data_IF_856218278145
#
_entry.id   IF_856218278145
#
_cell.length_a   1.000
_cell.length_b   1.000
_cell.length_c   1.000
_cell.angle_alpha   90.00
_cell.angle_beta   90.00
_cell.angle_gamma   90.00
#
_symmetry.space_group_name_H-M   'P 1'
#
loop_
_entity.id
_entity.type
_entity.pdbx_description
1 polymer ?
#
# COMPACT_ATOMS: atom_id res chain seq x y z
N UNK A 1 -10.62 0.82 -9.50
CA UNK A 1 -9.66 1.28 -7.89
C UNK A 1 -8.57 1.96 -8.22
N UNK A 2 -7.33 2.00 -8.93
CA UNK A 2 -6.93 2.76 -9.02
C UNK A 2 -7.38 4.41 -9.73
N UNK A 3 -7.93 4.67 -10.92
CA UNK A 3 -8.30 5.66 -11.49
C UNK A 3 -9.44 6.13 -10.81
N UNK A 4 -10.51 5.40 -10.21
CA UNK A 4 -11.59 5.65 -9.46
C UNK A 4 -11.22 5.83 -7.66
N UNK A 5 -10.25 5.35 -7.31
CA UNK A 5 -10.11 5.59 -5.97
C UNK A 5 -9.18 5.90 -5.35
N UNK A 6 -7.78 4.95 -5.95
CA UNK A 6 -6.60 5.72 -5.47
C UNK A 6 -5.98 6.78 -6.19
N UNK A 7 -5.94 7.01 -7.13
CA UNK A 7 -5.44 8.26 -7.45
C UNK A 7 -6.51 9.46 -7.16
N UNK A 8 -7.53 9.58 -6.73
CA UNK A 8 -8.24 10.51 -6.43
C UNK A 8 -8.05 11.15 -4.67
N UNK A 9 -7.79 10.04 -3.98
CA UNK A 9 -7.10 10.06 -2.85
C UNK A 9 -5.77 10.94 -2.83
N UNK A 10 -4.92 11.18 -3.94
CA UNK A 10 -3.81 11.87 -3.88
C UNK A 10 -3.98 13.13 -3.84
N UNK A 11 -5.02 13.77 -4.76
CA UNK A 11 -5.54 15.01 -4.79
C UNK A 11 -4.87 16.13 -4.01
N UNK A 12 -4.81 15.39 -2.99
CA UNK A 12 -4.66 16.80 -1.45
C UNK A 12 -2.92 16.33 -1.23
N UNK A 13 -2.18 15.96 -2.46
CA UNK A 13 -0.50 15.42 -2.29
C UNK A 13 -0.03 15.81 -3.54
N UNK A 14 1.12 16.56 -3.29
CA UNK A 14 2.02 16.47 -4.34
C UNK A 14 2.46 15.32 -4.98
N UNK A 15 1.95 14.91 -6.09
CA UNK A 15 2.55 13.39 -6.82
C UNK A 15 3.84 13.51 -7.25
N UNK A 16 4.23 14.72 -7.52
CA UNK A 16 5.81 14.61 -7.62
C UNK A 16 6.61 14.49 -7.34
N UNK A 17 6.35 14.48 -5.43
CA UNK A 17 6.89 14.27 -4.73
C UNK A 17 6.97 12.82 -4.36
N UNK A 18 6.47 11.87 -4.77
CA UNK A 18 5.71 10.72 -4.25
C UNK A 18 6.31 8.97 -5.19
N UNK A 19 6.82 8.85 -4.37
CA UNK A 19 6.77 7.70 -4.61
C UNK A 19 6.29 6.04 -4.51
N UNK A 20 5.88 5.75 -5.73
CA UNK A 20 4.90 4.46 -5.56
C UNK A 20 5.42 3.20 -6.02
N UNK A 21 5.43 2.12 -4.57
CA UNK A 21 5.98 0.73 -4.37
C UNK A 21 4.41 -0.36 -4.59
N UNK A 22 5.12 -1.03 -5.44
CA UNK A 22 4.54 -2.37 -5.27
C UNK A 22 4.78 -3.49 -5.96
N UNK A 23 4.45 -4.89 -5.63
CA UNK A 23 5.01 -6.18 -5.90
C UNK A 23 4.90 -6.95 -7.29
N UNK A 24 5.61 -8.00 -7.15
CA UNK A 24 5.44 -8.49 -8.61
C UNK A 24 4.26 -9.78 -9.04
N UNK A 25 3.03 -9.63 -7.73
CA UNK A 25 1.73 -9.65 -8.43
C UNK A 25 1.33 -9.74 -10.22
N UNK A 26 0.71 -10.72 -10.71
CA UNK A 26 0.77 -10.80 -12.22
C UNK A 26 -0.01 -9.50 -12.14
N UNK A 27 -1.33 -9.31 -11.37
CA UNK A 27 -2.44 -8.31 -11.77
C UNK A 27 -1.65 -6.70 -11.58
N UNK A 28 -0.63 -6.86 -10.95
CA UNK A 28 0.16 -5.65 -10.82
C UNK A 28 1.05 -5.14 -11.75
N UNK A 29 1.42 -6.18 -12.36
CA UNK A 29 2.79 -6.49 -13.39
C UNK A 29 2.21 -5.85 -14.61
N UNK A 30 0.74 -5.98 -15.00
CA UNK A 30 -0.26 -6.25 -16.31
C UNK A 30 0.29 -4.85 -16.83
N UNK A 31 0.74 -4.96 -18.15
CA UNK A 31 1.27 -3.57 -19.03
C UNK A 31 0.10 -2.15 -18.63
N UNK A 32 -1.14 -2.72 -19.14
CA UNK A 32 -2.09 -2.11 -18.55
C UNK A 32 -1.76 -0.68 -17.04
N UNK A 33 -1.61 -1.78 -16.27
CA UNK A 33 -1.09 -1.14 -14.98
C UNK A 33 -0.27 -0.96 -14.46
N UNK A 34 0.79 -1.21 -15.47
CA UNK A 34 2.26 -0.33 -15.32
C UNK A 34 1.71 0.84 -16.40
N UNK A 35 1.58 0.88 -17.21
CA UNK A 35 1.21 2.21 -17.94
C UNK A 35 -0.14 3.36 -17.24
N UNK A 36 -0.89 2.73 -16.88
CA UNK A 36 -1.47 3.85 -16.27
C UNK A 36 -0.19 4.52 -15.13
N UNK A 37 0.43 3.66 -14.05
CA UNK A 37 0.86 4.01 -12.97
C UNK A 37 2.45 4.64 -13.36
N UNK A 38 2.62 4.76 -14.43
CA UNK A 38 3.56 5.67 -14.96
C UNK A 38 3.34 7.22 -15.62
N UNK A 39 1.66 7.13 -15.88
CA UNK A 39 1.25 8.04 -16.12
C UNK A 39 1.46 9.10 -15.41
N UNK A 40 0.98 8.21 -13.61
CA UNK A 40 1.04 9.16 -12.88
C UNK A 40 2.46 9.35 -12.10
N UNK A 41 2.63 8.59 -11.91
CA UNK A 41 4.71 8.36 -11.22
C UNK A 41 5.69 8.59 -11.99
N UNK A 42 5.57 8.65 -13.16
CA UNK A 42 6.83 8.81 -13.90
C UNK A 42 7.75 7.58 -13.91
N UNK A 43 8.85 8.45 -13.68
CA UNK A 43 9.95 7.29 -13.11
C UNK A 43 9.66 6.78 -11.83
N UNK A 44 9.58 7.53 -11.13
CA UNK A 44 9.17 7.04 -9.35
C UNK A 44 8.58 5.90 -9.10
N UNK A 45 8.41 4.86 -10.34
CA UNK A 45 7.25 3.41 -9.88
C UNK A 45 9.05 2.72 -9.65
N UNK A 46 8.79 2.13 -8.38
CA UNK A 46 9.14 0.61 -8.15
C UNK A 46 8.13 -0.29 -8.53
N UNK A 47 8.14 -1.36 -9.57
CA UNK A 47 7.59 -2.30 -9.70
C UNK A 47 8.70 -3.17 -10.83
N UNK A 48 8.44 -4.42 -10.21
CA UNK A 48 7.82 -5.68 -11.46
C UNK A 48 7.83 -4.94 -13.19
N UNK A 49 9.17 -4.96 -13.78
CA UNK A 49 8.58 -3.99 -15.61
C UNK A 49 8.52 -2.46 -15.27
N UNK A 50 8.36 -1.97 -13.82
CA UNK A 50 8.90 -0.36 -13.85
C UNK A 50 10.52 0.42 -14.08
N UNK A 51 10.09 1.59 -14.23
CA UNK A 51 11.28 2.13 -14.09
C UNK A 51 12.46 2.15 -12.83
N UNK A 52 12.09 1.61 -11.94
CA UNK A 52 12.74 0.46 -10.62
C UNK A 52 12.46 -0.30 -10.33
N UNK A 53 13.39 -1.49 -10.78
CA UNK A 53 13.38 -2.80 -10.71
C UNK A 53 12.76 -3.60 -9.71
N UNK A 54 11.91 -4.10 -8.99
CA UNK A 54 11.82 -4.51 -7.71
C UNK A 54 11.91 -6.27 -7.73
N UNK A 55 12.69 -7.00 -6.89
CA UNK A 55 13.21 -7.93 -6.83
C UNK A 55 11.82 -9.32 -6.43
N UNK A 56 11.97 -10.60 -7.08
CA UNK A 56 10.88 -11.53 -6.94
C UNK A 56 10.94 -12.10 -5.43
N UNK A 57 10.01 -11.94 -5.06
CA UNK A 57 10.08 -13.06 -3.32
C UNK A 57 10.38 -11.74 -2.60
N UNK A 58 10.62 -10.93 -2.62
CA UNK A 58 11.11 -9.50 -1.34
C UNK A 58 10.20 -9.37 -0.67
N UNK A 59 9.23 -10.14 0.04
CA UNK A 59 8.33 -9.69 1.05
C UNK A 59 8.98 -8.82 2.21
N UNK A 60 10.43 -9.30 2.60
CA UNK A 60 10.84 -8.77 3.62
C UNK A 60 11.18 -7.20 3.44
N UNK A 61 11.23 -7.01 2.45
CA UNK A 61 11.67 -5.22 1.77
C UNK A 61 10.11 -4.45 1.77
N UNK A 62 9.03 -5.15 2.10
CA UNK A 62 7.67 -4.31 2.24
C UNK A 62 7.50 -3.95 3.53
N UNK A 63 7.48 -2.55 3.45
CA UNK A 63 6.98 -1.97 5.03
C UNK A 63 5.70 -2.74 5.13
N UNK A 64 4.41 -2.57 4.18
CA UNK A 64 3.13 -3.36 4.12
C UNK A 64 3.49 -4.59 4.94
N UNK A 65 3.82 -5.47 4.37
CA UNK A 65 4.01 -6.89 4.61
C UNK A 65 5.03 -7.47 6.34
N UNK A 66 6.25 -6.57 6.06
CA UNK A 66 6.93 -7.32 7.24
C UNK A 66 6.14 -5.69 8.47
N UNK A 67 6.19 -5.19 8.35
CA UNK A 67 4.96 -4.39 9.39
C UNK A 67 3.67 -4.32 9.68
N UNK A 68 3.34 -3.51 8.47
CA UNK A 68 2.26 -3.06 8.99
C UNK A 68 0.58 -4.35 8.90
N UNK A 69 0.63 -5.08 8.75
CA UNK A 69 -0.29 -6.28 8.44
C UNK A 69 -0.12 -6.98 9.69
N UNK A 70 1.47 -7.43 9.70
CA UNK A 70 1.16 -7.93 11.16
C UNK A 70 0.71 -7.16 12.63
N UNK A 71 1.04 -5.73 12.15
CA UNK A 71 0.87 -5.18 13.58
C UNK A 71 -0.54 -5.01 13.32
N UNK A 72 -1.03 -4.38 12.28
CA UNK A 72 -2.63 -4.10 12.35
C UNK A 72 -3.31 -5.37 12.52
N UNK A 73 -3.23 -6.67 11.82
CA UNK A 73 -3.71 -8.16 12.82
C UNK A 73 -3.54 -8.08 14.43
N UNK A 74 -2.45 -7.36 14.54
CA UNK A 74 -2.50 -8.27 16.29
C UNK A 74 -3.58 -6.92 17.34
N UNK A 75 -4.25 -6.60 16.38
CA UNK A 75 -5.01 -4.98 17.60
C UNK A 75 -6.26 -5.56 16.50
N UNK A 76 -6.64 -5.66 15.25
CA UNK A 76 -7.95 -6.40 15.10
C UNK A 76 -8.32 -7.31 15.57
N UNK A 77 -7.60 -8.28 15.86
CA UNK A 77 -8.31 -9.43 16.46
C UNK A 77 -8.92 -9.55 18.22
N UNK A 78 -8.11 -8.60 18.46
CA UNK A 78 -7.88 -8.41 20.23
C UNK A 78 -9.32 -8.87 20.80
N UNK A 79 -10.50 -8.16 20.39
CA UNK A 79 -11.67 -8.32 20.90
C UNK A 79 -12.26 -9.96 19.92
N UNK A 80 -11.87 -10.24 19.45
CA UNK A 80 -12.72 -11.46 18.70
C UNK A 80 -13.51 -11.16 17.76
N UNK A 81 -14.10 -10.49 16.66
CA UNK A 81 -15.04 -9.87 15.78
C UNK A 81 -15.44 -11.36 15.29
N UNK A 82 -16.90 -11.15 15.59
CA UNK A 82 -17.43 -12.46 15.21
C UNK A 82 -18.33 -11.78 13.74
N UNK A 83 -18.41 -10.83 13.67
CA UNK A 83 -18.84 -9.98 11.94
C UNK A 83 -18.16 -9.56 11.19
N UNK A 84 -18.63 -9.72 10.18
CA UNK A 84 -17.71 -8.89 9.10
C UNK A 84 -17.28 -7.05 9.09
N UNK A 85 -18.72 -6.86 9.45
CA UNK A 85 -18.92 -5.39 9.65
C UNK A 85 -18.01 -5.02 11.61
N UNK A 86 -18.12 -5.64 12.31
CA UNK A 86 -17.28 -5.65 13.33
C UNK A 86 -15.68 -6.10 12.66
N UNK A 87 -15.24 -6.45 11.68
CA UNK A 87 -14.08 -6.46 11.73
C UNK A 87 -13.00 -5.60 10.45
N UNK A 88 -14.57 -5.01 9.93
CA UNK A 88 -14.11 -3.80 8.91
C UNK A 88 -13.62 -2.46 10.24
N UNK A 89 -15.07 -2.41 11.02
CA UNK A 89 -14.85 -1.19 11.82
C UNK A 89 -13.77 -1.58 12.36
N UNK A 90 -12.90 -2.50 13.50
CA UNK A 90 -11.54 -2.58 13.87
C UNK A 90 -10.46 -2.24 13.13
N UNK A 91 -10.91 -2.51 11.87
CA UNK A 91 -9.60 -2.31 10.58
C UNK A 91 -9.37 -0.91 10.57
N UNK A 92 -10.24 -0.02 10.14
CA UNK A 92 -10.96 1.44 10.31
C UNK A 92 -10.21 2.11 11.43
N UNK A 93 -10.62 1.48 12.54
CA UNK A 93 -10.07 1.87 13.83
C UNK A 93 -8.48 1.83 14.11
N UNK A 94 -8.22 0.52 14.04
CA UNK A 94 -6.83 0.14 14.04
C UNK A 94 -5.89 1.26 13.33
N UNK A 95 -6.74 1.88 11.93
CA UNK A 95 -5.89 2.03 11.03
C UNK A 95 -5.76 3.34 11.35
N UNK A 96 -6.51 4.13 11.57
CA UNK A 96 -6.81 5.75 11.96
C UNK A 96 -6.18 5.88 13.06
N UNK A 97 -5.30 4.99 14.40
CA UNK A 97 -4.72 5.04 15.35
C UNK A 97 -3.21 4.91 15.04
N UNK A 98 -3.07 4.69 13.81
CA UNK A 98 -1.82 4.38 13.38
C UNK A 98 -1.20 5.66 13.35
N UNK A 99 0.50 6.53 14.12
CA UNK A 99 0.74 7.46 14.21
C UNK A 99 1.80 7.50 13.11
N UNK A 100 1.72 9.35 12.59
CA UNK A 100 3.20 8.98 11.22
C UNK A 100 4.36 8.73 12.21
N UNK A 101 4.62 9.25 13.48
CA UNK A 101 6.34 9.25 13.67
C UNK A 101 6.33 7.65 13.85
N UNK A 102 5.42 6.11 13.77
CA UNK A 102 5.78 5.00 13.95
C UNK A 102 5.59 4.76 12.79
N UNK A 103 5.37 5.19 11.55
CA UNK A 103 5.43 4.78 9.96
C UNK A 103 7.41 5.45 9.50
N UNK A 104 7.58 6.50 9.85
CA UNK A 104 8.54 7.29 10.02
C UNK A 104 9.87 6.43 10.54
N UNK A 105 9.93 5.54 11.50
CA UNK A 105 10.79 4.27 12.09
C UNK A 105 10.59 3.03 11.49
N UNK A 106 9.90 2.76 10.42
CA UNK A 106 9.56 1.58 9.40
C UNK A 106 10.50 1.77 7.93
N UNK A 107 9.81 3.16 7.41
CA UNK A 107 10.74 3.76 5.99
C UNK A 107 11.78 4.08 6.15
#
# INVERSE_FOLDING_TARGET
>A
MITNFFIPELNNHDVQELWFQQDGATCHTARATIDLLKDTFGDRLISRFGPVNWPPKSCDLRPLDYFLWGYVKSLVYVDKPQTLDHLEDNIRRVIADIRPQMLEKVI
#
